data_IF_423535151939
#
_entry.id   IF_423535151939
#
_cell.length_a   1.000
_cell.length_b   1.000
_cell.length_c   1.000
_cell.angle_alpha   90.00
_cell.angle_beta   90.00
_cell.angle_gamma   90.00
#
_symmetry.space_group_name_H-M   'P 1'
#
loop_
_entity.id
_entity.type
_entity.pdbx_description
1 polymer ?
#
# COMPACT_ATOMS: atom_id res chain seq x y z
N UNK A 1 5.33 -5.83 27.10
CA UNK A 1 4.66 -6.06 25.74
C UNK A 1 5.24 -5.81 24.29
N UNK A 2 5.80 -6.35 23.14
CA UNK A 2 6.21 -5.56 22.33
C UNK A 2 5.11 -5.38 21.18
N UNK A 3 4.69 -4.11 20.40
CA UNK A 3 3.50 -3.86 20.32
C UNK A 3 3.82 -2.50 19.38
N UNK A 4 2.85 -2.77 17.88
CA UNK A 4 2.99 -2.01 16.71
C UNK A 4 1.38 -1.10 17.01
N UNK A 5 1.53 -0.24 16.54
CA UNK A 5 0.56 0.90 16.30
C UNK A 5 -0.52 0.26 15.76
N UNK A 6 -2.10 0.63 16.04
CA UNK A 6 -3.41 -0.20 15.06
C UNK A 6 -3.67 0.60 13.87
N UNK A 7 -2.21 1.57 12.77
CA UNK A 7 -2.60 1.69 11.78
C UNK A 7 -1.70 1.21 11.32
N UNK A 8 -0.75 -0.01 11.52
CA UNK A 8 0.13 -0.61 10.85
C UNK A 8 -0.59 -1.76 9.84
N UNK A 9 0.35 -1.56 8.78
CA UNK A 9 -0.07 -2.80 7.65
C UNK A 9 0.93 -4.18 7.45
N UNK A 10 0.02 -5.04 8.19
CA UNK A 10 0.88 -6.58 7.89
C UNK A 10 0.31 -7.35 6.62
N UNK A 11 1.80 -7.89 6.05
CA UNK A 11 1.61 -8.60 4.63
C UNK A 11 1.00 -10.04 4.76
N UNK A 12 -0.13 -10.18 4.19
CA UNK A 12 -0.83 -11.39 4.53
C UNK A 12 -1.07 -11.61 3.17
N UNK A 13 -1.60 -13.74 2.86
CA UNK A 13 -1.16 -14.03 1.74
C UNK A 13 -2.37 -13.30 0.47
N UNK A 14 -3.59 -12.30 1.11
CA UNK A 14 -4.22 -11.78 0.55
C UNK A 14 -4.12 -10.58 0.12
N UNK A 15 -2.78 -9.94 0.56
CA UNK A 15 -1.91 -8.77 0.32
C UNK A 15 -1.84 -7.62 1.84
N UNK A 16 -1.73 -6.83 1.88
CA UNK A 16 -1.48 -6.08 3.02
C UNK A 16 -3.06 -5.40 3.54
N UNK A 17 -3.16 -5.66 4.98
CA UNK A 17 -4.28 -5.52 5.93
C UNK A 17 -3.56 -4.94 6.91
N UNK A 18 -4.71 -3.73 7.70
CA UNK A 18 -4.09 -3.21 8.36
C UNK A 18 -4.18 -4.48 10.01
N UNK A 19 -3.67 -4.15 10.81
CA UNK A 19 -2.55 -4.93 12.04
C UNK A 19 -4.11 -5.32 12.88
N UNK A 20 -5.25 -4.13 12.62
CA UNK A 20 -6.63 -4.55 13.23
C UNK A 20 -7.60 -5.49 12.53
N UNK A 21 -7.32 -5.90 11.60
CA UNK A 21 -8.20 -6.39 10.34
C UNK A 21 -7.80 -7.84 10.45
N UNK A 22 -6.42 -8.47 10.78
CA UNK A 22 -6.15 -9.41 11.43
C UNK A 22 -6.73 -10.53 11.40
N UNK A 23 -7.26 -11.93 11.47
CA UNK A 23 -7.46 -12.86 11.74
C UNK A 23 -6.97 -14.24 12.76
N UNK A 24 -6.97 -14.75 13.85
CA UNK A 24 -6.31 -15.82 14.31
C UNK A 24 -6.60 -16.71 13.48
N UNK A 25 -6.08 -17.67 12.49
CA UNK A 25 -5.66 -18.67 11.59
C UNK A 25 -5.51 -17.72 10.41
N UNK A 26 -5.50 -16.89 10.14
CA UNK A 26 -4.92 -16.09 8.74
C UNK A 26 -3.13 -16.36 8.55
N UNK A 27 -2.68 -16.64 7.28
CA UNK A 27 -1.65 -17.06 6.71
C UNK A 27 -1.24 -15.38 6.23
N UNK A 28 -0.01 -15.23 7.26
CA UNK A 28 0.77 -14.16 6.90
C UNK A 28 2.38 -14.19 7.10
N UNK A 29 2.62 -12.92 6.02
CA UNK A 29 4.43 -13.57 5.51
C UNK A 29 5.39 -13.39 6.72
N UNK A 30 6.20 -13.87 7.14
CA UNK A 30 7.30 -14.26 7.53
C UNK A 30 8.05 -14.75 7.03
N UNK A 31 9.84 -13.69 7.29
CA UNK A 31 11.12 -13.52 7.04
C UNK A 31 11.60 -15.24 7.40
N UNK A 32 12.15 -16.36 6.31
CA UNK A 32 12.50 -17.18 6.94
C UNK A 32 14.26 -16.77 7.26
N UNK A 33 14.87 -17.07 8.52
CA UNK A 33 16.12 -16.85 8.85
C UNK A 33 17.40 -17.40 8.41
N UNK A 34 16.96 -18.73 7.82
CA UNK A 34 17.69 -19.76 7.11
C UNK A 34 17.98 -19.32 5.64
N UNK A 35 16.81 -19.05 5.10
CA UNK A 35 16.72 -18.96 3.42
C UNK A 35 16.60 -17.84 3.30
N UNK A 36 16.27 -17.02 3.55
CA UNK A 36 16.37 -15.20 3.74
C UNK A 36 15.51 -15.02 2.98
N UNK A 37 14.24 -15.95 2.71
CA UNK A 37 12.84 -15.84 2.02
C UNK A 37 11.97 -15.51 2.55
N UNK A 38 10.50 -15.16 2.03
CA UNK A 38 9.69 -14.90 2.68
C UNK A 38 8.49 -16.27 2.98
N UNK A 39 8.01 -16.38 3.95
CA UNK A 39 7.79 -17.41 4.18
C UNK A 39 6.14 -17.51 4.88
N UNK A 40 4.89 -18.43 4.33
CA UNK A 40 3.74 -17.84 5.04
C UNK A 40 3.59 -19.18 6.42
N UNK A 41 3.09 -18.31 7.20
CA UNK A 41 2.87 -18.66 8.56
C UNK A 41 1.66 -18.46 8.98
N UNK A 42 0.99 -19.20 9.71
CA UNK A 42 -0.21 -18.72 10.63
C UNK A 42 -0.40 -17.95 11.49
N UNK A 43 -1.25 -16.80 11.51
CA UNK A 43 -1.54 -16.03 12.80
C UNK A 43 -1.88 -16.72 13.88
N UNK A 44 -1.46 -16.90 15.35
CA UNK A 44 -1.76 -18.16 16.06
C UNK A 44 -2.55 -17.46 16.91
N UNK A 45 -2.33 -15.95 16.96
CA UNK A 45 -2.91 -15.13 18.47
C UNK A 45 -3.00 -13.82 18.00
N UNK A 46 -3.66 -13.09 18.75
CA UNK A 46 -3.79 -11.60 18.66
C UNK A 46 -4.12 -10.83 20.08
N UNK A 47 -3.19 -9.76 20.18
CA UNK A 47 -3.08 -9.35 21.71
C UNK A 47 -3.50 -7.81 21.72
N UNK A 48 -4.28 -7.42 22.26
CA UNK A 48 -4.49 -6.07 22.51
C UNK A 48 -3.82 -5.72 23.81
N UNK A 49 -3.01 -4.50 23.58
CA UNK A 49 -1.71 -3.96 24.80
C UNK A 49 -2.62 -2.59 25.19
N UNK A 50 -3.65 -2.84 24.92
CA UNK A 50 -4.06 -1.04 24.98
C UNK A 50 -3.27 0.20 25.10
N UNK A 51 -3.29 0.88 25.61
CA UNK A 51 -2.75 2.45 25.47
C UNK A 51 -0.98 2.15 26.05
N UNK A 52 0.03 2.69 24.76
CA UNK A 52 1.11 2.76 25.06
C UNK A 52 2.19 3.79 24.31
N UNK A 53 3.18 4.07 24.65
CA UNK A 53 4.38 5.23 24.37
C UNK A 53 4.77 4.53 22.98
N UNK A 54 4.30 5.00 22.03
CA UNK A 54 4.71 4.79 20.63
C UNK A 54 5.60 5.57 19.86
N UNK A 55 6.71 4.93 19.35
CA UNK A 55 7.92 5.64 18.54
C UNK A 55 7.62 5.20 16.89
N UNK A 56 7.99 6.30 16.01
CA UNK A 56 8.28 6.45 14.61
C UNK A 56 9.55 5.83 14.55
N UNK A 57 9.44 4.70 14.15
CA UNK A 57 10.96 4.46 13.27
C UNK A 57 11.11 4.70 11.53
N UNK A 58 11.53 5.28 11.23
CA UNK A 58 12.07 6.30 9.86
C UNK A 58 13.51 5.28 9.28
N UNK A 59 13.05 4.89 7.99
CA UNK A 59 14.31 5.14 6.90
C UNK A 59 13.74 5.70 6.14
N UNK A 60 14.97 6.05 4.38
CA UNK A 60 14.38 6.71 3.50
C UNK A 60 13.18 6.24 2.83
N UNK A 61 12.95 5.56 2.60
CA UNK A 61 11.57 4.27 2.01
C UNK A 61 10.77 4.13 2.77
N UNK A 62 10.99 3.64 4.55
CA UNK A 62 10.05 2.74 5.01
C UNK A 62 9.64 3.49 6.44
N UNK A 63 8.49 2.99 7.20
CA UNK A 63 8.51 3.50 8.41
C UNK A 63 7.60 3.16 9.48
N UNK A 64 7.92 2.70 10.23
CA UNK A 64 6.71 1.77 11.33
C UNK A 64 6.29 2.45 12.60
N UNK A 65 5.39 2.31 13.10
CA UNK A 65 4.97 3.02 14.75
C UNK A 65 5.09 1.72 15.76
N UNK A 66 6.23 2.16 16.87
CA UNK A 66 6.14 0.25 17.66
C UNK A 66 6.28 0.97 18.91
N UNK A 67 6.08 0.15 19.96
CA UNK A 67 6.75 0.53 21.31
C UNK A 67 8.35 0.15 21.57
N UNK A 68 8.98 0.99 22.33
CA UNK A 68 10.68 1.39 22.80
C UNK A 68 10.65 -0.56 22.72
N UNK A 69 10.37 -1.16 23.17
CA UNK A 69 10.60 -2.59 23.38
C UNK A 69 10.31 -3.44 22.33
N UNK A 70 9.66 -3.08 21.00
CA UNK A 70 9.58 -3.59 19.66
C UNK A 70 10.79 -4.33 19.42
N UNK A 71 11.17 -5.58 19.37
CA UNK A 71 12.41 -5.66 18.68
C UNK A 71 12.24 -6.00 16.82
N UNK A 72 13.39 -5.33 16.30
CA UNK A 72 13.57 -5.19 14.77
C UNK A 72 14.68 -5.89 14.45
N UNK A 73 14.69 -6.75 13.29
CA UNK A 73 16.08 -7.59 12.40
C UNK A 73 17.19 -6.51 12.15
N UNK A 74 18.01 -6.77 12.79
CA UNK A 74 19.03 -5.78 12.29
C UNK A 74 20.34 -6.43 11.63
N UNK A 75 21.04 -6.48 10.42
CA UNK A 75 22.71 -7.01 9.78
C UNK A 75 23.68 -5.87 10.74
N UNK A 76 24.36 -6.73 11.38
CA UNK A 76 25.42 -5.85 12.46
C UNK A 76 26.34 -6.92 11.63
N UNK A 77 27.27 -5.55 10.44
CA UNK A 77 28.69 -5.43 9.94
C UNK A 77 29.40 -6.09 10.85
N UNK A 78 30.14 -7.18 10.45
CA UNK A 78 31.33 -7.59 11.31
C UNK A 78 32.92 -6.77 10.49
N UNK A 79 33.72 -6.96 10.73
CA UNK A 79 34.69 -6.25 10.49
C UNK A 79 35.11 -7.24 9.14
N UNK A 80 36.19 -6.14 8.56
CA UNK A 80 36.52 -7.15 7.39
C UNK A 80 37.07 -8.45 6.87
N UNK A 81 36.51 -9.25 6.17
CA UNK A 81 36.43 -10.54 6.04
C UNK A 81 35.46 -11.79 6.61
N UNK A 82 34.45 -11.27 7.54
CA UNK A 82 33.29 -11.60 8.52
C UNK A 82 32.44 -11.26 8.03
N UNK A 83 31.94 -12.86 7.71
CA UNK A 83 30.26 -12.98 7.56
C UNK A 83 29.43 -12.26 8.53
N UNK A 84 28.17 -11.02 7.64
CA UNK A 84 27.46 -10.30 8.87
C UNK A 84 26.33 -11.32 9.40
N UNK A 85 26.19 -10.76 10.60
CA UNK A 85 25.38 -11.31 11.41
C UNK A 85 23.69 -10.51 11.22
N UNK A 86 22.69 -11.16 11.58
CA UNK A 86 20.98 -10.91 11.79
C UNK A 86 20.78 -11.43 13.12
N UNK A 87 20.39 -10.21 14.14
CA UNK A 87 20.32 -10.04 14.86
C UNK A 87 18.80 -9.38 15.80
N UNK A 88 18.17 -9.60 16.53
CA UNK A 88 17.10 -9.17 17.07
C UNK A 88 17.50 -7.98 18.09
N UNK A 89 17.06 -6.69 17.76
CA UNK A 89 17.31 -5.38 18.50
C UNK A 89 16.09 -4.82 18.90
N UNK A 90 15.85 -4.10 20.19
CA UNK A 90 14.87 -3.98 20.77
C UNK A 90 14.62 -2.07 20.20
N UNK A 91 13.64 -1.22 19.63
CA UNK A 91 13.77 -0.10 19.47
C UNK A 91 14.06 0.85 20.40
N UNK A 92 14.36 0.60 21.53
CA UNK A 92 15.25 1.73 22.34
C UNK A 92 16.67 1.79 22.08
N UNK A 93 17.53 0.49 21.52
CA UNK A 93 18.61 0.08 21.57
C UNK A 93 18.79 0.39 20.05
N UNK A 94 18.36 0.74 19.34
CA UNK A 94 17.98 1.23 17.90
C UNK A 94 18.85 2.46 17.75
N UNK A 95 19.67 2.69 16.89
CA UNK A 95 20.55 4.27 16.70
C UNK A 95 20.32 4.46 15.02
N UNK A 96 20.85 5.64 14.34
CA UNK A 96 20.64 6.14 13.41
C UNK A 96 21.81 5.89 12.55
N UNK A 97 21.88 4.94 11.73
CA UNK A 97 22.80 4.46 10.33
C UNK A 97 22.64 2.65 10.99
N UNK A 98 22.01 2.42 11.81
CA UNK A 98 21.42 0.44 12.13
C UNK A 98 20.48 -0.02 10.66
N UNK A 99 21.35 -0.83 10.27
CA UNK A 99 20.73 -1.61 9.08
C UNK A 99 19.98 -2.58 9.41
N UNK A 100 17.87 -2.41 8.93
CA UNK A 100 17.33 -2.89 9.22
C UNK A 100 16.35 -3.90 8.11
N UNK A 101 16.03 -4.74 7.82
CA UNK A 101 15.65 -5.61 7.04
C UNK A 101 14.37 -5.14 6.71
N UNK A 102 14.54 -4.80 5.17
CA UNK A 102 12.82 -4.34 4.47
C UNK A 102 12.33 -4.83 3.50
N UNK A 103 11.34 -4.90 3.43
CA UNK A 103 10.26 -5.69 2.08
C UNK A 103 11.23 -4.96 0.71
N UNK A 104 11.66 -5.75 0.01
CA UNK A 104 11.84 -4.28 -1.52
C UNK A 104 11.10 -5.11 -3.06
N UNK A 105 10.50 -6.00 -2.50
CA UNK A 105 9.65 -6.90 -4.10
C UNK A 105 9.03 -7.64 -2.97
N UNK A 106 7.21 -7.71 -3.37
CA UNK A 106 6.19 -8.72 -3.38
C UNK A 106 6.34 -10.03 -3.54
N UNK A 107 6.02 -10.98 -2.48
CA UNK A 107 6.22 -12.57 -2.47
C UNK A 107 4.63 -13.49 -2.93
N UNK A 108 3.66 -11.85 -3.25
CA UNK A 108 2.25 -12.62 -3.85
C UNK A 108 2.31 -13.78 -5.27
N UNK A 109 2.18 -14.57 -4.98
CA UNK A 109 1.21 -15.10 -6.52
C UNK A 109 0.35 -14.68 -7.21
N UNK A 110 1.42 -13.70 -8.11
CA UNK A 110 0.87 -12.86 -9.45
C UNK A 110 -0.09 -13.53 -10.60
N UNK A 111 -1.66 -13.27 -10.21
CA UNK A 111 -2.45 -13.74 -11.12
C UNK A 111 -3.72 -13.00 -10.89
N UNK A 112 -4.01 -12.57 -12.25
CA UNK A 112 -5.64 -11.64 -11.95
C UNK A 112 -6.42 -11.80 -11.24
N UNK A 113 -6.84 -10.66 -10.32
CA UNK A 113 -7.37 -11.37 -9.12
C UNK A 113 -9.43 -11.89 -9.46
N UNK A 114 -9.63 -12.72 -9.16
CA UNK A 114 -11.15 -13.28 -9.62
C UNK A 114 -12.11 -12.28 -8.36
N UNK A 115 -12.81 -11.54 -9.20
CA UNK A 115 -14.03 -10.93 -8.02
C UNK A 115 -15.09 -12.10 -7.58
N UNK A 116 -15.68 -11.06 -6.37
CA UNK A 116 -16.54 -12.13 -5.70
C UNK A 116 -17.55 -11.57 -6.08
N UNK A 117 -18.95 -12.23 -6.91
CA UNK A 117 -20.23 -11.91 -6.73
C UNK A 117 -20.52 -11.09 -6.42
N UNK A 118 -21.17 -10.34 -6.96
CA UNK A 118 -22.17 -9.46 -6.29
C UNK A 118 -23.73 -9.70 -6.61
N UNK A 119 -24.62 -9.07 -5.73
CA UNK A 119 -26.16 -9.28 -5.83
C UNK A 119 -26.78 -8.06 -6.79
N UNK A 120 -26.67 -8.68 -7.97
CA UNK A 120 -27.15 -7.49 -9.43
C UNK A 120 -28.41 -7.13 -8.96
N UNK A 121 -29.36 -5.92 -9.28
CA UNK A 121 -30.07 -5.57 -9.30
C UNK A 121 -30.86 -6.18 -10.22
N UNK A 122 -32.39 -6.14 -10.68
CA UNK A 122 -33.09 -6.18 -11.65
C UNK A 122 -34.27 -5.16 -11.58
N UNK A 123 -34.80 -5.26 -12.90
CA UNK A 123 -35.74 -4.38 -13.80
C UNK A 123 -37.08 -4.42 -12.78
N UNK A 124 -37.72 -3.73 -12.11
CA UNK A 124 -38.60 -4.06 -11.08
C UNK A 124 -38.83 -3.91 -9.27
N UNK A 125 -37.22 -3.85 -9.00
CA UNK A 125 -36.52 -3.92 -7.74
C UNK A 125 -36.85 -2.42 -6.96
N UNK A 126 -36.88 -2.18 -5.88
CA UNK A 126 -36.99 -1.18 -4.82
C UNK A 126 -36.45 0.13 -6.11
N UNK A 127 -36.94 0.79 -6.65
CA UNK A 127 -36.43 2.29 -6.81
C UNK A 127 -35.97 1.77 -8.50
N UNK A 128 -35.17 0.91 -8.80
CA UNK A 128 -34.49 0.34 -10.41
C UNK A 128 -35.94 -0.16 -11.66
N UNK A 129 -36.25 1.30 -12.16
CA UNK A 129 -37.24 1.77 -13.21
C UNK A 129 -36.58 1.36 -14.61
N UNK A 130 -35.06 1.58 -14.72
CA UNK A 130 -33.96 1.05 -15.94
C UNK A 130 -33.24 0.40 -15.25
N UNK A 131 -32.58 -0.92 -16.07
CA UNK A 131 -31.47 -1.13 -16.03
C UNK A 131 -30.61 -1.58 -17.22
N UNK A 132 -29.48 -0.98 -16.96
CA UNK A 132 -28.45 -1.08 -18.10
C UNK A 132 -27.85 -2.45 -18.06
N UNK A 133 -28.39 -3.59 -19.08
CA UNK A 133 -27.47 -4.73 -19.42
C UNK A 133 -25.78 -4.61 -19.48
N UNK A 134 -25.05 -4.88 -18.99
CA UNK A 134 -23.42 -4.57 -18.71
C UNK A 134 -23.31 -5.84 -18.11
N UNK A 135 -22.08 -6.16 -18.82
CA UNK A 135 -21.12 -7.69 -18.86
C UNK A 135 -19.97 -7.26 -17.55
N UNK A 136 -20.09 -7.28 -16.17
CA UNK A 136 -19.25 -7.21 -15.67
C UNK A 136 -18.08 -7.86 -15.35
N UNK A 137 -17.05 -7.49 -15.26
CA UNK A 137 -15.59 -8.40 -15.35
C UNK A 137 -15.97 -9.43 -14.27
N UNK A 138 -15.35 -10.34 -14.32
CA UNK A 138 -15.00 -11.67 -13.93
C UNK A 138 -13.89 -11.30 -12.96
N UNK A 139 -12.66 -11.12 -13.46
CA UNK A 139 -11.50 -11.11 -13.11
C UNK A 139 -10.74 -9.46 -13.20
N UNK A 140 -9.78 -9.05 -12.68
CA UNK A 140 -8.92 -7.94 -12.88
C UNK A 140 -8.50 -8.52 -14.26
N UNK A 141 -7.92 -7.20 -15.09
CA UNK A 141 -7.14 -7.21 -16.06
C UNK A 141 -7.00 -5.71 -15.92
N UNK A 142 -5.40 -5.55 -17.09
CA UNK A 142 -5.07 -4.24 -17.48
C UNK A 142 -5.69 -2.62 -17.22
N UNK A 143 -6.80 -3.15 -18.73
CA UNK A 143 -7.69 -2.10 -18.96
C UNK A 143 -8.38 -1.67 -17.77
N UNK A 144 -9.31 -2.91 -17.00
CA UNK A 144 -10.35 -2.65 -15.82
C UNK A 144 -9.11 -1.83 -15.19
N UNK A 145 -7.97 -2.22 -14.75
CA UNK A 145 -7.00 -1.56 -13.53
C UNK A 145 -6.35 -0.14 -13.84
N UNK A 146 -6.52 0.34 -15.29
CA UNK A 146 -6.20 1.47 -15.90
C UNK A 146 -7.69 2.71 -15.20
N UNK A 147 -8.85 1.93 -15.91
CA UNK A 147 -9.98 2.81 -15.46
C UNK A 147 -9.79 3.16 -13.82
N UNK A 148 -9.76 1.57 -12.94
CA UNK A 148 -10.17 2.39 -11.15
C UNK A 148 -8.76 2.90 -10.85
N UNK A 149 -7.73 2.98 -11.48
CA UNK A 149 -6.81 4.00 -11.06
C UNK A 149 -6.68 5.45 -11.45
N UNK A 150 -8.35 5.89 -12.59
CA UNK A 150 -8.60 6.67 -13.27
C UNK A 150 -9.26 7.69 -11.76
N UNK A 151 -10.54 6.02 -11.56
CA UNK A 151 -11.87 6.22 -10.60
C UNK A 151 -11.39 6.59 -9.08
N UNK A 152 -9.75 5.96 -8.74
CA UNK A 152 -8.77 6.68 -7.31
C UNK A 152 -8.60 7.86 -6.99
N UNK A 153 -8.41 8.71 -7.93
CA UNK A 153 -7.43 9.98 -8.68
C UNK A 153 -8.94 10.96 -8.81
N UNK A 154 -9.60 11.01 -9.58
CA UNK A 154 -10.74 12.02 -9.93
C UNK A 154 -11.86 11.00 -10.28
N UNK A 155 -12.82 10.03 -9.93
CA UNK A 155 -13.61 9.52 -9.31
C UNK A 155 -14.23 9.45 -8.13
N UNK A 156 -15.40 9.33 -8.14
CA UNK A 156 -16.98 9.54 -7.08
C UNK A 156 -18.11 8.37 -7.67
N UNK A 157 -18.53 7.85 -6.59
CA UNK A 157 -19.76 6.62 -6.92
C UNK A 157 -20.66 7.90 -5.62
N UNK A 158 -22.33 7.27 -6.47
CA UNK A 158 -23.55 7.83 -5.69
C UNK A 158 -23.96 6.29 -6.01
N UNK A 159 -23.73 5.00 -4.96
CA UNK A 159 -23.96 3.91 -5.55
C UNK A 159 -25.89 4.08 -5.71
N UNK A 160 -26.43 4.89 -4.28
CA UNK A 160 -27.99 4.92 -4.75
C UNK A 160 -28.72 5.50 -6.18
N UNK A 161 -28.15 6.24 -6.57
CA UNK A 161 -28.16 7.05 -8.10
C UNK A 161 -27.57 6.07 -9.13
N UNK A 162 -27.34 5.08 -9.07
CA UNK A 162 -26.30 4.38 -9.84
C UNK A 162 -25.56 4.81 -10.75
N UNK A 163 -24.67 6.36 -10.10
CA UNK A 163 -23.81 7.02 -11.36
C UNK A 163 -22.34 7.09 -10.57
N UNK A 164 -21.62 6.63 -11.49
CA UNK A 164 -20.26 7.09 -11.38
C UNK A 164 -19.62 8.46 -12.20
N UNK A 165 -18.96 9.02 -11.59
CA UNK A 165 -18.59 10.43 -11.96
C UNK A 165 -16.97 10.42 -12.37
N UNK A 166 -16.38 11.12 -13.09
CA UNK A 166 -14.80 11.71 -13.12
C UNK A 166 -14.58 13.06 -13.70
N UNK A 167 -13.96 13.62 -12.79
CA UNK A 167 -13.78 15.55 -12.75
C UNK A 167 -12.59 15.26 -14.01
N UNK A 168 -13.02 14.28 -14.78
CA UNK A 168 -11.89 14.61 -16.30
C UNK A 168 -12.65 15.64 -17.48
N UNK A 169 -11.86 16.92 -17.73
CA UNK A 169 -12.39 17.56 -19.01
C UNK A 169 -12.43 17.22 -20.12
N UNK A 170 -13.14 17.31 -20.70
CA UNK A 170 -13.55 16.46 -22.32
C UNK A 170 -12.22 17.36 -23.27
N UNK A 171 -11.84 16.42 -23.91
CA UNK A 171 -10.64 16.49 -24.77
C UNK A 171 -9.52 16.15 -24.05
N UNK A 172 -9.61 16.41 -22.84
CA UNK A 172 -8.26 15.91 -22.02
C UNK A 172 -7.63 14.53 -22.50
N UNK A 173 -6.58 13.95 -22.74
CA UNK A 173 -5.90 12.56 -22.56
C UNK A 173 -6.62 11.64 -21.76
N UNK A 174 -6.73 12.05 -20.65
CA UNK A 174 -7.76 11.49 -19.68
C UNK A 174 -8.88 10.58 -19.69
N UNK A 175 -9.93 11.88 -20.12
CA UNK A 175 -11.07 11.54 -20.48
C UNK A 175 -11.00 10.53 -21.52
N UNK A 176 -10.52 10.70 -22.80
CA UNK A 176 -10.36 10.24 -24.04
C UNK A 176 -9.87 8.91 -23.73
N UNK A 177 -8.88 8.82 -22.56
CA UNK A 177 -8.42 7.06 -22.45
C UNK A 177 -9.55 6.55 -21.35
N UNK A 178 -10.39 7.24 -20.49
CA UNK A 178 -11.25 6.59 -20.25
C UNK A 178 -12.27 5.97 -20.85
N UNK A 179 -12.86 6.87 -21.73
CA UNK A 179 -13.92 6.38 -22.98
C UNK A 179 -13.34 5.13 -23.50
N UNK A 180 -12.29 5.02 -24.22
CA UNK A 180 -11.21 4.23 -24.75
C UNK A 180 -11.77 2.59 -24.51
N UNK A 181 -11.03 2.78 -22.58
CA UNK A 181 -11.17 1.72 -22.14
C UNK A 181 -12.32 1.15 -21.53
N UNK A 182 -13.43 1.96 -21.21
CA UNK A 182 -14.75 2.05 -21.20
C UNK A 182 -15.53 1.37 -22.00
N UNK A 183 -15.28 1.83 -23.52
CA UNK A 183 -16.23 1.61 -24.52
C UNK A 183 -15.38 -0.39 -24.84
N UNK A 184 -14.08 -0.39 -24.49
CA UNK A 184 -13.55 -2.06 -24.95
C UNK A 184 -13.70 -2.82 -23.72
N UNK A 185 -14.59 -2.47 -22.27
CA UNK A 185 -14.74 -3.55 -21.23
C UNK A 185 -16.43 -3.42 -21.12
N UNK A 186 -16.96 -2.31 -21.86
CA UNK A 186 -18.19 -2.16 -21.43
C UNK A 186 -19.59 -1.56 -22.31
N UNK A 187 -19.03 -0.98 -23.67
CA UNK A 187 -19.42 -0.94 -24.47
C UNK A 187 -19.84 0.51 -24.22
N UNK A 188 -20.54 1.39 -25.70
CA UNK A 188 -20.63 2.59 -25.75
C UNK A 188 -21.80 3.27 -25.07
N UNK A 189 -22.73 2.70 -24.80
CA UNK A 189 -23.79 3.12 -24.78
C UNK A 189 -24.33 3.74 -22.88
N UNK A 190 -23.73 4.03 -22.43
CA UNK A 190 -23.20 4.24 -21.09
C UNK A 190 -23.00 5.55 -20.72
N UNK A 191 -22.38 6.27 -21.91
CA UNK A 191 -21.34 7.49 -21.05
C UNK A 191 -22.01 8.52 -21.91
N UNK A 192 -21.95 9.62 -20.48
CA UNK A 192 -22.63 11.11 -20.34
C UNK A 192 -21.05 11.56 -20.25
N UNK A 193 -21.40 13.01 -21.13
CA UNK A 193 -19.95 13.48 -21.45
C UNK A 193 -20.56 15.12 -20.80
N UNK A 194 -20.13 15.85 -20.03
CA UNK A 194 -20.09 17.39 -19.53
C UNK A 194 -18.80 18.33 -19.99
N UNK A 195 -18.77 19.08 -20.18
CA UNK A 195 -17.47 20.14 -19.91
C UNK A 195 -16.34 19.89 -19.38
N UNK A 196 -16.66 19.68 -17.90
CA UNK A 196 -16.01 19.23 -16.88
C UNK A 196 -15.87 17.89 -16.59
N UNK A 197 -16.78 17.22 -16.65
CA UNK A 197 -17.10 15.69 -15.77
C UNK A 197 -17.54 15.10 -17.04
N UNK A 198 -17.26 13.32 -16.38
CA UNK A 198 -17.74 12.17 -17.33
C UNK A 198 -18.51 11.20 -16.77
N UNK A 199 -19.56 10.81 -16.86
CA UNK A 199 -20.64 10.27 -15.98
C UNK A 199 -20.95 8.90 -16.99
N UNK A 200 -21.08 7.65 -16.28
CA UNK A 200 -21.57 6.74 -16.20
C UNK A 200 -23.11 6.44 -15.53
N UNK A 201 -23.88 6.57 -15.72
CA UNK A 201 -25.21 5.75 -14.97
C UNK A 201 -25.33 3.82 -15.32
N UNK A 202 -24.96 3.22 -14.26
CA UNK A 202 -25.32 2.00 -14.51
C UNK A 202 -25.56 1.62 -12.76
N UNK A 203 -26.63 1.24 -12.27
CA UNK A 203 -26.77 0.33 -11.20
C UNK A 203 -25.49 -0.51 -10.69
N UNK A 204 -25.32 -1.52 -11.76
CA UNK A 204 -24.64 -2.53 -11.40
C UNK A 204 -23.50 -2.63 -11.56
N UNK A 205 -22.89 -1.56 -12.07
CA UNK A 205 -21.60 -1.04 -12.04
C UNK A 205 -21.27 -0.28 -11.23
N UNK A 206 -22.08 1.00 -10.32
CA UNK A 206 -21.65 1.72 -9.34
C UNK A 206 -21.42 0.63 -8.16
N UNK A 207 -22.32 -0.74 -8.22
CA UNK A 207 -22.58 -1.56 -7.04
C UNK A 207 -21.11 -1.97 -7.06
N UNK A 208 -20.79 -2.47 -8.50
CA UNK A 208 -19.50 -3.44 -8.39
C UNK A 208 -18.37 -2.80 -8.36
N UNK A 209 -18.10 -1.65 -8.60
CA UNK A 209 -17.12 -0.74 -8.19
C UNK A 209 -17.06 -0.04 -6.80
N UNK A 210 -18.15 0.18 -6.21
CA UNK A 210 -18.61 0.16 -4.89
C UNK A 210 -17.57 -1.21 -4.03
N UNK A 211 -18.02 -2.21 -4.27
CA UNK A 211 -17.58 -3.74 -3.97
C UNK A 211 -16.16 -4.09 -3.55
N UNK A 212 -15.64 -2.89 -4.39
CA UNK A 212 -13.69 -3.09 -4.56
C UNK A 212 -13.04 -2.54 -3.49
N UNK A 213 -13.84 -1.92 -2.90
CA UNK A 213 -13.48 -1.33 -1.60
C UNK A 213 -12.36 -0.41 -1.51
N UNK A 214 -12.28 0.73 -3.16
CA UNK A 214 -11.25 1.67 -3.08
C UNK A 214 -12.04 2.59 -2.46
N UNK A 215 -12.98 3.09 -2.14
CA UNK A 215 -13.22 4.12 -1.23
C UNK A 215 -14.33 4.82 -1.77
N UNK A 216 -14.89 5.80 -1.29
CA UNK A 216 -16.14 6.49 -2.56
C UNK A 216 -15.55 8.16 -2.50
N UNK A 217 -15.12 8.26 -1.29
CA UNK A 217 -14.68 9.82 -1.64
C UNK A 217 -13.39 10.50 -1.19
N UNK A 218 -13.07 11.84 -1.87
CA UNK A 218 -11.21 11.69 -1.78
C UNK A 218 -10.60 11.49 -0.74
N UNK A 219 -11.37 11.71 0.21
CA UNK A 219 -10.14 11.55 1.55
C UNK A 219 -10.48 9.90 2.70
N UNK A 220 -11.34 9.17 1.41
CA UNK A 220 -11.37 7.88 1.80
C UNK A 220 -11.18 6.93 1.22
N UNK A 221 -10.27 7.24 -0.20
CA UNK A 221 -9.73 6.64 -0.96
C UNK A 221 -8.61 5.77 -0.78
N UNK A 222 -8.20 4.53 -0.39
CA UNK A 222 -7.48 3.47 -0.67
C UNK A 222 -6.78 2.55 -1.68
N UNK A 223 -5.31 2.31 -2.02
CA UNK A 223 -5.73 1.12 -2.42
C UNK A 223 -5.87 -0.50 -1.42
N UNK A 224 -6.71 -1.11 -1.82
CA UNK A 224 -7.20 -2.35 -1.39
C UNK A 224 -6.04 -3.14 -0.86
N UNK A 225 -6.15 -4.10 -0.09
CA UNK A 225 -5.20 -5.47 0.06
C UNK A 225 -5.31 -5.97 -1.68
N UNK A 226 -6.22 -6.28 -2.35
CA UNK A 226 -6.12 -7.81 -3.28
C UNK A 226 -4.94 -6.83 -4.66
N UNK A 227 -5.12 -5.59 -4.30
CA UNK A 227 -4.73 -5.01 -5.06
C UNK A 227 -2.85 -5.15 -5.26
N UNK A 228 -2.64 -5.45 -4.46
CA UNK A 228 -1.22 -5.96 -3.99
C UNK A 228 -0.67 -7.36 -4.53
N UNK A 229 -1.53 -8.45 -4.76
CA UNK A 229 -1.45 -9.49 -5.11
C UNK A 229 -1.37 -10.10 -6.78
N UNK A 230 -2.21 -8.10 -7.39
CA UNK A 230 -2.21 -8.44 -9.05
C UNK A 230 -0.44 -8.52 -9.54
N UNK A 231 -0.28 -9.34 -10.86
CA UNK A 231 0.49 -9.13 -11.78
C UNK A 231 1.37 -7.46 -12.14
N UNK A 232 2.59 -7.82 -12.32
CA UNK A 232 2.87 -6.51 -12.68
C UNK A 232 2.44 -5.56 -13.61
N UNK A 233 1.70 -6.44 -15.16
CA UNK A 233 1.09 -5.51 -15.39
C UNK A 233 -0.11 -5.01 -14.77
N UNK A 234 -0.67 -5.31 -14.68
CA UNK A 234 -1.93 -4.85 -13.70
C UNK A 234 -1.68 -3.82 -12.62
N UNK A 235 -0.85 -3.68 -11.98
CA UNK A 235 -0.13 -3.00 -11.04
C UNK A 235 0.31 -1.74 -12.09
N UNK A 236 1.11 -1.73 -13.05
CA UNK A 236 1.43 -0.87 -13.47
C UNK A 236 -0.01 -0.03 -14.64
N UNK A 237 -0.74 -0.52 -15.09
CA UNK A 237 -2.29 -0.06 -15.72
C UNK A 237 -2.53 0.82 -14.35
N UNK A 238 -3.29 0.18 -13.13
CA UNK A 238 -3.36 1.09 -12.30
C UNK A 238 -2.84 2.72 -11.90
N UNK A 239 -1.35 2.40 -12.27
CA UNK A 239 -0.44 3.50 -11.90
C UNK A 239 -1.13 4.47 -13.28
N UNK A 240 -0.83 3.81 -13.93
CA UNK A 240 -0.82 4.80 -15.06
C UNK A 240 -2.38 5.43 -15.18
N UNK A 241 -3.28 4.66 -14.58
CA UNK A 241 -4.29 5.43 -14.22
C UNK A 241 -4.62 6.29 -13.00
N UNK A 242 -4.01 6.36 -12.44
CA UNK A 242 -3.49 7.22 -11.21
C UNK A 242 -2.75 8.00 -11.85
N UNK A 243 -1.89 8.54 -13.06
CA UNK A 243 -0.76 8.91 -13.49
C UNK A 243 -1.46 9.60 -14.60
N UNK A 244 -2.93 9.94 -14.81
CA UNK A 244 -3.23 10.76 -15.60
C UNK A 244 -5.12 11.14 -15.01
N UNK A 245 -4.65 11.22 -13.38
CA UNK A 245 -5.68 11.98 -12.67
C UNK A 245 -4.69 12.95 -11.84
N UNK A 246 -4.81 12.20 -10.59
CA UNK A 246 -3.73 13.58 -9.73
C UNK A 246 -2.33 13.24 -9.79
N UNK A 247 -1.96 12.69 -11.10
CA UNK A 247 -0.70 12.49 -10.69
C UNK A 247 -0.01 13.25 -12.01
N UNK A 248 1.43 13.51 -11.69
CA UNK A 248 2.34 14.67 -12.53
C UNK A 248 3.64 14.13 -12.60
N UNK A 249 4.50 14.49 -13.59
CA UNK A 249 6.12 14.31 -13.72
C UNK A 249 6.95 15.50 -13.78
N UNK A 250 8.01 15.48 -12.93
CA UNK A 250 8.73 16.25 -12.85
C UNK A 250 10.27 15.78 -13.36
N UNK A 251 10.78 16.63 -14.50
CA UNK A 251 11.72 15.32 -14.92
C UNK A 251 12.07 14.02 -15.09
N UNK A 252 12.43 13.24 -14.07
CA UNK A 252 12.05 11.97 -13.78
C UNK A 252 11.68 11.45 -12.33
N UNK A 253 11.10 12.48 -11.93
CA UNK A 253 10.32 12.08 -10.84
C UNK A 253 9.02 12.19 -10.85
N UNK A 254 8.07 10.84 -10.83
CA UNK A 254 6.56 10.96 -10.82
C UNK A 254 6.34 11.62 -9.32
N UNK A 255 5.07 12.41 -9.66
CA UNK A 255 4.46 12.90 -8.22
C UNK A 255 2.67 12.34 -8.35
N UNK A 256 2.39 11.87 -6.86
CA UNK A 256 0.83 11.96 -6.81
C UNK A 256 0.52 12.33 -5.57
N UNK A 257 -0.56 13.36 -5.60
CA UNK A 257 -1.02 14.04 -5.04
C UNK A 257 -2.59 12.92 -4.10
N UNK A 258 -2.87 13.41 -3.12
CA UNK A 258 -4.23 13.65 -2.63
C UNK A 258 -4.63 13.74 -1.19
N UNK A 259 -5.92 14.16 -1.33
CA UNK A 259 -6.62 14.50 0.29
C UNK A 259 -6.80 13.23 1.29
N UNK A 260 -6.45 11.60 0.73
CA UNK A 260 -6.81 10.63 1.76
C UNK A 260 -5.14 10.25 1.96
N UNK A 261 -4.82 10.51 3.27
CA UNK A 261 -3.19 9.84 3.78
C UNK A 261 -3.31 8.62 3.69
N UNK A 262 -4.59 7.60 3.90
CA UNK A 262 -4.84 6.26 4.02
C UNK A 262 -4.42 5.41 2.06
N UNK A 263 -4.87 6.27 0.96
CA UNK A 263 -4.14 6.63 0.18
C UNK A 263 -2.54 6.31 -0.31
N UNK A 264 -2.26 7.48 0.31
CA UNK A 264 -1.00 7.80 -0.10
C UNK A 264 -0.06 6.78 1.17
N UNK A 265 -0.55 6.01 2.02
CA UNK A 265 0.45 5.34 2.70
C UNK A 265 0.32 4.27 1.59
N UNK A 266 -0.98 3.50 1.43
CA UNK A 266 -1.06 1.84 0.63
C UNK A 266 -0.21 2.47 -0.58
N UNK A 267 -0.45 3.12 -1.72
CA UNK A 267 -0.19 3.74 -2.68
C UNK A 267 1.61 3.40 -2.51
N UNK A 268 1.99 4.18 -1.46
CA UNK A 268 3.29 3.80 -1.41
C UNK A 268 4.15 3.07 -1.14
N UNK A 269 3.42 1.74 0.21
CA UNK A 269 4.01 0.50 0.15
C UNK A 269 3.67 -0.06 -1.36
N UNK A 270 2.47 -0.03 -1.75
CA UNK A 270 2.37 -0.87 -3.14
C UNK A 270 3.50 -0.29 -4.60
N UNK A 271 3.82 0.78 -4.15
CA UNK A 271 4.92 1.06 -4.86
C UNK A 271 6.05 0.78 -4.49
N UNK A 272 6.84 0.87 -3.62
CA UNK A 272 7.62 0.01 -2.89
C UNK A 272 7.73 -1.25 -3.02
N UNK A 273 6.93 -2.16 -3.30
CA UNK A 273 6.93 -3.57 -3.73
C UNK A 273 7.37 -3.92 -5.22
N UNK A 274 7.65 -2.71 -5.98
CA UNK A 274 7.27 -3.15 -6.94
C UNK A 274 8.47 -2.34 -7.42
N UNK A 275 8.71 -2.13 -8.81
CA UNK A 275 10.26 -1.57 -9.12
C UNK A 275 10.29 0.28 -8.98
N UNK A 276 9.88 0.30 -8.39
CA UNK A 276 9.85 1.92 -7.82
C UNK A 276 10.28 2.31 -6.43
N UNK A 277 11.35 3.29 -6.80
CA UNK A 277 11.85 3.99 -5.33
C UNK A 277 10.74 5.11 -4.97
N UNK A 278 10.46 5.03 -3.64
CA UNK A 278 9.87 6.09 -3.19
C UNK A 278 9.77 6.77 -2.11
N UNK A 279 9.74 7.99 -2.34
CA UNK A 279 10.36 8.59 -1.44
C UNK A 279 8.73 8.67 0.16
N UNK A 280 9.32 9.47 1.25
CA UNK A 280 8.40 9.70 2.49
C UNK A 280 7.13 10.73 1.88
N UNK A 281 6.16 10.78 2.54
CA UNK A 281 4.44 11.49 2.48
C UNK A 281 5.19 13.04 2.95
N UNK A 282 4.68 13.22 1.59
CA UNK A 282 4.84 14.85 2.16
C UNK A 282 3.75 15.49 2.67
N UNK A 283 3.13 16.11 4.12
CA UNK A 283 2.06 16.70 4.21
C UNK A 283 2.02 18.42 4.07
N UNK A 284 0.75 18.91 3.59
CA UNK A 284 0.71 20.21 3.13
C UNK A 284 -0.60 20.39 3.86
N UNK A 285 -0.75 21.74 4.48
CA UNK A 285 -1.69 22.62 5.19
C UNK A 285 -1.61 23.87 4.61
N UNK A 286 -3.18 23.49 3.79
CA UNK A 286 -3.68 25.37 3.53
C UNK A 286 -4.57 26.22 4.13
N UNK A 287 -4.55 26.96 4.77
CA UNK A 287 -5.38 28.01 5.73
C UNK A 287 -6.76 28.34 4.72
N UNK A 288 -7.64 27.90 5.62
CA UNK A 288 -9.19 28.90 5.53
C UNK A 288 -8.31 30.51 4.64
N UNK A 289 -9.37 31.00 3.45
CA UNK A 289 -9.23 32.26 3.22
C UNK A 289 -7.88 31.95 2.12
N UNK A 290 -7.05 30.96 2.09
CA UNK A 290 -6.02 31.49 0.95
C UNK A 290 -6.49 30.65 -0.40
N UNK A 291 -5.84 31.20 -1.43
CA UNK A 291 -6.35 30.56 -2.50
C UNK A 291 -5.37 29.09 -2.81
N UNK A 292 -6.32 28.24 -3.57
CA UNK A 292 -6.52 26.79 -4.07
C UNK A 292 -7.02 27.46 -5.33
N UNK A 293 -6.01 26.81 -6.26
CA UNK A 293 -5.95 27.35 -7.84
C UNK A 293 -6.52 28.98 -7.92
N UNK A 294 -8.47 28.66 -8.14
CA UNK A 294 -8.86 29.91 -8.71
C UNK A 294 -9.52 30.22 -7.73
N UNK A 295 -9.95 29.88 -6.56
CA UNK A 295 -11.02 29.98 -5.07
C UNK A 295 -10.48 29.81 -3.55
N UNK A 296 -11.19 30.84 -3.02
CA UNK A 296 -10.68 31.24 -1.85
C UNK A 296 -11.16 29.67 -1.00
N UNK A 297 -10.09 29.38 0.10
CA UNK A 297 -10.67 27.83 0.58
C UNK A 297 -11.61 28.31 1.97
N UNK A 298 -13.09 27.64 1.78
CA UNK A 298 -14.23 28.04 2.89
C UNK A 298 -13.33 27.35 4.25
N UNK A 299 -12.32 26.17 4.23
CA UNK A 299 -12.20 25.92 5.51
C UNK A 299 -10.42 25.55 5.33
N UNK A 300 -9.87 25.01 6.49
CA UNK A 300 -8.78 24.32 6.34
C UNK A 300 -8.69 23.11 5.94
N UNK A 301 -7.50 22.80 4.49
CA UNK A 301 -7.40 22.12 3.69
C UNK A 301 -6.27 21.05 3.98
N UNK A 302 -6.04 20.00 4.62
CA UNK A 302 -4.82 18.96 4.33
C UNK A 302 -4.86 18.42 3.55
N UNK A 303 -3.33 17.92 2.60
CA UNK A 303 -3.48 17.12 1.36
C UNK A 303 -1.93 16.38 2.28
N UNK A 304 -2.02 15.56 0.92
CA UNK A 304 -0.21 15.17 0.75
C UNK A 304 0.28 15.16 -0.28
N UNK A 305 1.20 14.65 -0.87
CA UNK A 305 2.41 14.11 -1.87
C UNK A 305 3.48 12.31 -1.11
N UNK A 306 3.26 11.86 -2.62
CA UNK A 306 4.50 11.22 -2.61
C UNK A 306 5.29 11.32 -3.82
N UNK A 307 6.56 11.06 -4.23
CA UNK A 307 7.29 11.05 -4.86
C UNK A 307 8.53 9.84 -5.09
N UNK A 308 8.07 9.67 -6.31
CA UNK A 308 8.60 8.15 -6.81
C UNK A 308 9.08 8.23 -8.33
N UNK A 309 10.23 7.33 -8.64
CA UNK A 309 10.83 7.06 -9.77
C UNK A 309 10.98 5.39 -9.85
N UNK A 310 11.67 5.03 -11.22
CA UNK A 310 11.64 3.84 -11.70
C UNK A 310 13.10 3.48 -11.18
N UNK A 311 13.86 2.17 -10.76
CA UNK A 311 14.61 2.01 -10.03
C UNK A 311 15.61 1.81 -11.23
N UNK A 312 16.60 2.57 -11.26
CA UNK A 312 17.88 2.41 -12.01
C UNK A 312 18.41 0.87 -11.54
N UNK A 313 18.82 -0.30 -12.96
CA UNK A 313 19.35 -1.22 -12.50
C UNK A 313 20.77 -0.97 -12.21
N UNK A 314 21.37 -0.97 -11.32
CA UNK A 314 22.74 -1.45 -11.39
C UNK A 314 23.28 -2.18 -11.80
N UNK A 315 24.21 -2.06 -12.47
CA UNK A 315 25.54 -3.32 -13.23
C UNK A 315 26.00 -3.78 -12.32
N UNK A 316 25.28 -4.59 -11.52
CA UNK A 316 25.34 -5.81 -10.63
C UNK A 316 26.49 -6.55 -10.85
N UNK A 317 26.86 -7.13 -12.00
CA UNK A 317 28.14 -7.66 -12.68
C UNK A 317 29.17 -6.94 -12.53
N UNK A 318 29.54 -5.67 -12.82
CA UNK A 318 30.93 -4.88 -12.64
C UNK A 318 30.96 -4.65 -10.85
N UNK A 319 30.30 -4.22 -10.37
CA UNK A 319 30.12 -3.76 -9.16
C UNK A 319 30.09 -4.20 -7.97
N UNK A 320 29.14 -5.53 -8.03
CA UNK A 320 28.96 -6.41 -6.77
C UNK A 320 29.28 -6.16 -5.42
N UNK A 321 30.74 -6.09 -5.47
CA UNK A 321 31.80 -6.11 -3.94
C UNK A 321 31.16 -4.76 -3.52
N UNK A 322 30.81 -4.10 -3.80
CA UNK A 322 30.96 -2.37 -3.50
C UNK A 322 29.16 -2.17 -3.26
N UNK A 323 28.34 -3.01 -4.14
CA UNK A 323 27.01 -3.11 -4.15
C UNK A 323 26.69 -3.87 -3.06
N UNK A 324 27.56 -4.66 -2.47
CA UNK A 324 27.06 -5.98 -1.45
C UNK A 324 27.25 -4.98 -0.32
N UNK A 325 28.26 -4.11 -0.26
CA UNK A 325 28.84 -3.05 0.95
C UNK A 325 27.72 -2.16 1.62
N UNK A 326 26.91 -1.77 0.29
CA UNK A 326 25.30 -0.89 0.77
C UNK A 326 24.46 -1.26 0.87
N UNK A 327 24.28 -3.09 0.09
CA UNK A 327 23.16 -3.99 0.66
C UNK A 327 23.78 -5.02 0.41
N UNK A 328 23.45 -5.68 1.77
CA UNK A 328 23.41 -7.04 2.07
C UNK A 328 22.38 -8.13 0.91
N UNK A 329 21.16 -7.62 0.76
CA UNK A 329 20.38 -8.91 0.61
C UNK A 329 20.06 -8.36 -1.59
N UNK A 330 21.33 -7.51 -1.69
CA UNK A 330 21.00 -7.29 -3.10
C UNK A 330 21.40 -8.40 -4.06
N UNK A 331 21.34 -9.52 -4.23
CA UNK A 331 21.19 -11.16 -4.74
C UNK A 331 19.93 -11.69 -4.42
N UNK A 332 19.26 -10.90 -3.32
CA UNK A 332 17.87 -11.27 -2.75
C UNK A 332 16.98 -11.17 -3.96
N UNK A 333 15.47 -11.53 -3.99
CA UNK A 333 14.42 -11.31 -4.52
C UNK A 333 13.34 -10.31 -3.91
N UNK A 334 13.64 -10.52 -2.42
CA UNK A 334 12.52 -10.14 -1.96
C UNK A 334 12.93 -9.10 -0.57
N UNK A 335 13.84 -8.97 -0.30
CA UNK A 335 14.37 -8.27 1.01
C UNK A 335 15.75 -7.25 0.77
N UNK A 336 15.75 -5.99 1.20
CA UNK A 336 16.80 -5.68 1.00
C UNK A 336 17.38 -4.96 2.78
N UNK A 337 18.52 -4.22 2.83
CA UNK A 337 18.99 -3.67 4.16
C UNK A 337 18.32 -2.21 3.65
N UNK A 338 18.44 -1.47 5.10
CA UNK A 338 17.94 0.48 4.92
C UNK A 338 18.58 0.87 6.23
N UNK A 339 19.11 1.90 6.35
CA UNK A 339 19.48 2.46 7.35
C UNK A 339 18.70 3.00 8.36
N UNK A 340 18.57 2.88 9.22
CA UNK A 340 17.57 3.72 10.28
C UNK A 340 17.71 5.59 9.96
N UNK A 341 16.85 6.27 9.54
CA UNK A 341 17.12 7.65 9.46
C UNK A 341 16.80 8.25 10.71
N UNK A 342 16.17 8.42 11.60
CA UNK A 342 15.51 8.60 12.31
C UNK A 342 14.70 7.62 13.29
N UNK A 343 14.66 7.98 14.90
CA UNK A 343 13.67 7.68 15.75
C UNK A 343 12.92 8.57 16.55
N UNK A 344 11.67 8.46 16.72
CA UNK A 344 11.25 9.83 17.63
C UNK A 344 10.04 8.99 18.15
N UNK A 345 9.81 9.85 19.52
CA UNK A 345 8.23 9.46 20.41
C UNK A 345 7.71 10.50 19.05
N UNK A 346 6.49 9.73 19.02
CA UNK A 346 5.15 10.52 18.51
C UNK A 346 3.98 10.73 19.68
N UNK A 347 3.40 9.83 20.21
CA UNK A 347 2.12 9.91 21.23
C UNK A 347 1.62 8.52 21.76
N UNK A 348 0.80 8.65 22.98
CA UNK A 348 0.62 7.45 23.23
C UNK A 348 -0.90 6.98 22.34
N UNK A 349 -0.58 5.87 21.94
CA UNK A 349 -2.02 5.56 21.12
C UNK A 349 -1.86 3.47 21.48
N UNK A 350 -3.60 3.32 21.13
CA UNK A 350 -3.64 1.55 21.31
C UNK A 350 -2.70 1.23 20.51
N UNK A 351 -2.02 0.04 21.15
CA UNK A 351 -1.24 -0.72 19.89
C UNK A 351 -2.09 -2.29 20.30
N UNK A 352 -1.31 -2.85 19.07
CA UNK A 352 -1.96 -4.37 18.92
C UNK A 352 -0.94 -5.52 18.68
N UNK A 353 -0.48 -6.42 18.85
CA UNK A 353 0.74 -7.66 18.41
C UNK A 353 0.06 -8.86 18.22
N UNK A 354 0.79 -9.56 17.40
CA UNK A 354 0.24 -10.68 16.46
C UNK A 354 1.55 -11.80 17.18
N UNK A 355 0.81 -13.28 17.42
CA UNK A 355 1.61 -14.29 17.36
C UNK A 355 1.97 -15.08 16.37
N UNK A 356 2.87 -15.16 15.97
CA UNK A 356 3.25 -16.23 14.38
C UNK A 356 3.99 -17.71 14.97
N UNK A 357 3.23 -18.88 14.09
CA UNK A 357 3.41 -20.11 14.38
C UNK A 357 5.16 -19.89 13.89
N UNK A 358 6.30 -20.95 14.53
CA UNK A 358 7.41 -21.20 13.89
C UNK A 358 8.63 -19.64 13.68
N UNK A 359 8.23 -19.12 13.12
CA UNK A 359 9.21 -17.98 12.73
C UNK A 359 9.63 -17.02 13.99
N UNK A 360 8.43 -16.95 14.24
CA UNK A 360 8.14 -15.63 15.81
C UNK A 360 8.14 -14.55 15.02
N UNK A 361 8.28 -14.29 13.79
CA UNK A 361 8.59 -13.00 13.29
C UNK A 361 7.22 -12.91 12.29
N UNK A 362 6.93 -11.56 11.63
CA UNK A 362 5.97 -11.37 10.50
C UNK A 362 6.72 -9.96 9.90
N UNK A 363 6.05 -9.50 8.52
CA UNK A 363 6.32 -8.11 7.96
C UNK A 363 5.72 -7.46 7.95
N UNK A 364 6.03 -6.25 8.85
CA UNK A 364 4.45 -5.00 8.72
C UNK A 364 5.28 -3.96 8.41
N UNK A 365 4.50 -2.82 7.72
CA UNK A 365 4.51 -1.58 6.83
C UNK A 365 5.92 -1.77 6.57
N UNK A 366 6.47 -3.22 5.19
CA UNK A 366 7.43 -3.77 4.96
C UNK A 366 8.44 -3.64 5.62
N UNK A 367 8.66 -3.69 7.13
CA UNK A 367 9.53 -3.79 7.61
C UNK A 367 9.39 -5.20 8.27
N UNK A 368 10.70 -5.95 8.69
CA UNK A 368 10.54 -7.05 9.02
C UNK A 368 10.79 -7.07 10.87
N UNK A 369 9.54 -7.51 11.26
CA UNK A 369 9.45 -7.25 12.87
C UNK A 369 9.42 -8.55 13.64
N UNK A 370 9.46 -8.55 15.04
CA UNK A 370 9.27 -9.81 15.65
C UNK A 370 8.15 -9.88 16.26
N UNK A 371 7.12 -10.93 17.08
CA UNK A 371 5.98 -11.39 17.49
C UNK A 371 6.64 -11.02 18.87
N UNK A 372 5.52 -10.69 19.93
CA UNK A 372 5.68 -11.30 21.16
C UNK A 372 5.31 -12.48 21.61
N UNK A 373 6.47 -12.99 21.95
CA UNK A 373 6.69 -14.73 22.83
C UNK A 373 7.00 -14.11 24.14
N UNK A 374 6.25 -14.31 25.50
CA UNK A 374 6.99 -14.49 26.61
C UNK A 374 8.18 -15.98 26.06
N UNK A 375 8.99 -15.79 26.27
CA UNK A 375 9.74 -16.89 26.43
C UNK A 375 9.61 -17.37 27.64
N UNK A 376 8.62 -18.79 27.83
CA UNK A 376 8.95 -19.57 28.68
C UNK A 376 8.97 -20.76 27.89
N UNK A 377 10.01 -21.23 27.15
CA UNK A 377 10.72 -22.31 26.73
C UNK A 377 12.17 -22.31 26.45
N UNK A 378 13.33 -22.16 26.97
CA UNK A 378 14.48 -22.86 26.90
C UNK A 378 15.06 -22.86 25.81
N UNK A 379 15.52 -21.60 24.95
CA UNK A 379 16.88 -21.45 24.25
C UNK A 379 16.93 -19.59 23.97
N UNK A 380 17.89 -19.87 25.27
CA UNK A 380 19.00 -18.26 25.14
C UNK A 380 19.98 -19.12 24.96
N UNK A 381 21.09 -18.45 23.95
CA UNK A 381 22.14 -18.64 23.57
C UNK A 381 22.89 -16.61 24.15
N UNK A 382 22.91 -16.85 25.07
CA UNK A 382 24.01 -15.79 25.76
C UNK A 382 25.13 -16.71 25.53
N UNK A 383 25.88 -16.37 24.73
CA UNK A 383 27.23 -16.78 24.47
C UNK A 383 27.83 -15.31 23.70
#
# INVERSE_FOLDING_TARGET
MNCLSRDSLVMTQAGLKKITDIKKGEKIYAFDLKKHNPILKKCSGIFDNGIKKVYELKTYHHSIKATSNHPFLILKRKGRGKTPELVWKKLENLKKGDEIIVSKNNPFISKSFKFKPITISKKGDYKVNKINEIRLPKESSPNLMEILGLYVGDGWIREKKGEIGFALPKGTKASNRLIELYVKLFGKKLIHKEKNYIYVYSVNLARFINSLDFGTSAKTKIVPPWVFTLPKEEKEAFFRGLMLSDGYKIRNSNRYVSASQDLLKTLRLLLQTTNYRVGKIHLQKKLKGEFCVYRRLLEDSSYGYICFSKKKNPNIKKYLSQIKQRDFFIDNDYFSTEKINSITFIKEEPTLDLRVDGEHNFIADGIVVHNTGNQRSSATPFG
#
